data_IF_526660462795
#
_entry.id   IF_526660462795
#
_cell.length_a   1.000
_cell.length_b   1.000
_cell.length_c   1.000
_cell.angle_alpha   90.00
_cell.angle_beta   90.00
_cell.angle_gamma   90.00
#
_symmetry.space_group_name_H-M   'P 1'
#
loop_
_entity.id
_entity.type
_entity.pdbx_description
1 polymer ?
#
# COMPACT_ATOMS: atom_id res chain seq x y z
N UNK A 1 7.01 10.54 43.83
CA UNK A 1 6.61 9.99 45.43
C UNK A 1 6.32 8.88 46.02
N UNK A 2 6.26 7.88 44.91
CA UNK A 2 6.42 6.26 44.87
C UNK A 2 7.75 5.68 45.07
N UNK A 3 8.41 6.28 44.36
CA UNK A 3 10.04 5.65 44.51
C UNK A 3 10.47 5.52 45.81
N UNK A 4 10.37 6.44 46.48
CA UNK A 4 11.08 6.99 47.81
C UNK A 4 10.45 5.92 49.59
N UNK A 5 9.29 5.32 48.92
CA UNK A 5 9.08 4.51 49.72
C UNK A 5 9.19 3.05 49.92
N UNK A 6 9.59 2.70 48.55
CA UNK A 6 10.15 1.63 48.31
C UNK A 6 11.69 1.14 48.88
N UNK A 7 12.42 2.30 48.68
CA UNK A 7 14.08 2.04 49.15
C UNK A 7 13.82 2.13 50.87
N UNK A 8 13.07 2.55 51.48
CA UNK A 8 12.61 2.61 53.10
C UNK A 8 12.47 1.51 53.37
N UNK A 9 11.51 0.78 52.90
CA UNK A 9 11.22 -0.92 53.03
C UNK A 9 12.57 -1.78 53.13
N UNK A 10 13.15 -1.31 51.64
CA UNK A 10 14.46 -2.51 51.56
C UNK A 10 15.35 -1.96 53.01
N UNK A 11 16.09 -0.97 53.02
CA UNK A 11 16.60 -0.86 53.83
C UNK A 11 16.53 -1.40 55.69
N UNK A 12 14.94 -1.37 55.89
CA UNK A 12 14.29 -1.81 57.39
C UNK A 12 14.84 -3.39 57.31
N UNK A 13 14.75 -3.84 56.09
CA UNK A 13 14.27 -5.91 56.25
C UNK A 13 15.76 -6.10 56.56
N UNK A 14 16.87 -5.52 55.53
CA UNK A 14 17.84 -5.83 55.66
C UNK A 14 18.85 -5.74 57.25
N UNK A 15 18.31 -4.71 58.13
CA UNK A 15 18.74 -4.23 59.58
C UNK A 15 18.53 -5.07 60.47
N UNK A 16 17.40 -6.08 60.31
CA UNK A 16 16.68 -7.16 60.94
C UNK A 16 17.37 -8.57 60.86
N UNK A 17 18.18 -8.67 60.10
CA UNK A 17 19.07 -10.04 60.02
C UNK A 17 20.22 -10.09 60.67
N UNK A 18 21.26 -8.60 60.63
CA UNK A 18 22.38 -8.77 61.07
C UNK A 18 22.42 -8.59 62.17
N UNK A 19 21.64 -8.94 63.24
CA UNK A 19 21.76 -8.88 64.68
C UNK A 19 21.15 -9.80 65.22
N UNK A 20 21.30 -10.61 65.28
CA UNK A 20 21.72 -12.02 66.40
C UNK A 20 22.72 -12.65 66.05
N UNK A 21 23.57 -13.57 66.98
CA UNK A 21 24.69 -14.83 66.67
C UNK A 21 25.73 -14.15 67.16
N UNK A 22 26.37 -13.09 68.11
CA UNK A 22 28.01 -13.31 68.18
C UNK A 22 28.34 -13.04 69.76
N UNK A 23 28.08 -13.99 70.41
CA UNK A 23 28.35 -13.93 71.68
C UNK A 23 29.60 -15.08 71.77
N UNK A 24 30.69 -14.60 72.39
CA UNK A 24 32.02 -15.43 72.43
C UNK A 24 31.57 -15.44 74.19
N UNK A 25 31.98 -16.84 74.54
CA UNK A 25 31.95 -16.96 75.98
C UNK A 25 33.55 -17.52 76.09
N UNK A 26 34.58 -17.39 76.52
CA UNK A 26 36.10 -17.83 76.94
C UNK A 26 36.25 -18.72 78.19
N UNK A 27 36.99 -19.56 77.76
CA UNK A 27 37.26 -20.53 78.43
C UNK A 27 38.47 -20.55 79.87
N UNK A 28 37.91 -20.38 81.26
CA UNK A 28 38.75 -20.53 82.00
C UNK A 28 38.02 -21.53 83.26
N UNK A 29 38.73 -22.28 84.13
CA UNK A 29 39.59 -23.13 85.04
C UNK A 29 39.32 -24.98 85.50
N UNK A 30 40.19 -25.45 85.63
CA UNK A 30 40.17 -26.88 86.25
C UNK A 30 39.95 -26.95 87.75
N UNK A 31 38.66 -27.92 87.91
CA UNK A 31 39.36 -28.54 88.94
C UNK A 31 38.37 -29.60 89.52
N UNK A 32 38.31 -30.75 89.61
CA UNK A 32 38.39 -32.01 90.76
C UNK A 32 36.89 -31.96 90.78
N UNK A 33 35.95 -33.43 90.82
CA UNK A 33 35.09 -33.89 90.73
C UNK A 33 34.23 -35.07 90.20
N UNK A 34 34.90 -37.07 90.50
CA UNK A 34 33.92 -37.95 90.04
C UNK A 34 32.74 -37.62 90.63
N UNK A 35 31.63 -37.40 89.84
CA UNK A 35 30.18 -38.20 90.08
C UNK A 35 29.36 -36.98 89.42
N UNK A 36 29.24 -36.56 87.80
CA UNK A 36 28.59 -36.28 86.95
C UNK A 36 28.08 -36.88 85.60
N UNK A 37 28.05 -38.14 85.34
CA UNK A 37 27.59 -38.77 84.81
C UNK A 37 26.04 -39.64 85.11
N UNK A 38 25.41 -39.47 86.05
CA UNK A 38 24.02 -39.65 86.43
C UNK A 38 23.16 -38.35 86.25
N UNK A 39 23.58 -37.09 86.07
CA UNK A 39 22.42 -35.95 86.26
C UNK A 39 22.36 -35.44 84.84
N UNK A 40 23.49 -35.35 83.79
CA UNK A 40 22.95 -35.34 82.40
C UNK A 40 22.20 -36.54 81.73
N UNK A 41 22.02 -38.04 82.08
CA UNK A 41 21.40 -38.53 82.12
C UNK A 41 20.24 -38.52 82.13
N UNK A 42 19.60 -37.84 83.17
CA UNK A 42 18.34 -37.28 83.97
C UNK A 42 17.79 -36.37 82.51
N UNK A 43 18.48 -35.45 82.35
CA UNK A 43 17.58 -34.70 81.77
C UNK A 43 17.39 -34.67 80.04
N UNK A 44 18.18 -35.47 80.06
CA UNK A 44 18.18 -36.20 78.30
C UNK A 44 16.22 -36.84 77.99
N UNK A 45 16.20 -37.70 79.20
CA UNK A 45 15.35 -38.54 79.71
C UNK A 45 14.15 -37.82 79.54
N UNK A 46 13.66 -36.70 80.36
CA UNK A 46 12.54 -35.80 80.48
C UNK A 46 12.37 -35.03 78.59
N UNK A 47 13.09 -35.00 77.79
CA UNK A 47 12.19 -34.24 76.45
C UNK A 47 11.10 -35.43 75.95
N UNK A 48 10.75 -34.35 75.90
CA UNK A 48 9.47 -34.83 74.81
C UNK A 48 9.89 -36.07 73.50
N UNK A 49 9.25 -37.47 73.49
CA UNK A 49 9.42 -38.14 72.92
C UNK A 49 10.68 -39.27 73.25
N UNK A 50 10.88 -39.12 74.44
CA UNK A 50 11.22 -40.01 75.22
C UNK A 50 10.93 -41.33 75.76
N UNK A 51 10.10 -41.26 76.55
CA UNK A 51 9.35 -41.77 77.39
C UNK A 51 7.81 -41.60 77.41
N UNK A 52 7.05 -42.35 76.64
CA UNK A 52 5.45 -41.88 76.28
C UNK A 52 5.64 -41.26 75.38
N UNK A 53 4.26 -40.38 74.74
CA UNK A 53 3.56 -40.46 74.06
C UNK A 53 4.27 -39.12 73.10
N UNK A 54 5.07 -39.32 72.60
CA UNK A 54 5.62 -37.94 70.97
C UNK A 54 4.48 -36.82 70.12
N UNK A 55 4.30 -35.72 70.71
CA UNK A 55 3.24 -34.74 70.41
C UNK A 55 3.68 -34.29 68.82
N UNK A 56 5.27 -34.04 68.90
CA UNK A 56 6.12 -33.27 67.32
C UNK A 56 5.96 -34.36 66.34
N UNK A 57 5.49 -36.06 65.98
CA UNK A 57 4.35 -36.50 65.40
C UNK A 57 3.25 -36.08 64.51
N UNK A 58 2.50 -35.98 65.63
CA UNK A 58 1.02 -35.75 65.16
C UNK A 58 0.92 -34.22 64.69
N UNK A 59 1.59 -33.59 65.33
CA UNK A 59 1.81 -31.77 65.02
C UNK A 59 2.54 -32.10 63.67
N UNK A 60 3.91 -32.70 63.40
CA UNK A 60 4.04 -32.30 61.78
C UNK A 60 3.17 -33.14 60.93
N UNK A 61 2.41 -34.19 60.90
CA UNK A 61 1.39 -34.97 60.23
C UNK A 61 0.52 -33.66 59.91
N UNK A 62 -0.40 -33.05 60.92
CA UNK A 62 -1.15 -32.16 60.92
C UNK A 62 -0.56 -30.78 59.88
N UNK A 63 0.36 -30.55 60.15
CA UNK A 63 1.16 -28.86 59.20
C UNK A 63 1.28 -29.56 58.16
N UNK A 64 1.63 -31.15 57.63
CA UNK A 64 2.12 -31.55 56.37
C UNK A 64 1.07 -31.78 55.76
N UNK A 65 0.10 -32.42 56.09
CA UNK A 65 -1.75 -32.73 55.60
C UNK A 65 -2.00 -31.35 55.09
N UNK A 66 -2.01 -30.19 56.51
CA UNK A 66 -2.64 -28.95 56.09
C UNK A 66 -1.91 -28.02 54.70
N UNK A 67 -0.53 -28.19 54.89
CA UNK A 67 0.03 -28.31 53.53
C UNK A 67 -0.59 -28.47 51.98
N UNK A 68 -0.66 -29.95 52.30
CA UNK A 68 -1.33 -30.72 50.86
C UNK A 68 -2.50 -30.68 50.23
N UNK A 69 -3.28 -30.47 51.35
CA UNK A 69 -4.96 -30.36 51.33
C UNK A 69 -5.04 -29.06 50.29
N UNK A 70 -4.49 -28.30 50.70
CA UNK A 70 -4.34 -27.13 50.54
C UNK A 70 -3.80 -26.77 48.22
N UNK A 71 -3.27 -27.63 48.76
CA UNK A 71 -2.11 -27.67 46.71
C UNK A 71 -3.31 -28.20 46.39
N UNK A 72 -3.63 -27.28 44.84
CA UNK A 72 -4.61 -28.15 43.73
C UNK A 72 -3.87 -27.26 42.43
N UNK A 73 -4.44 -27.86 41.10
CA UNK A 73 -3.75 -27.77 40.11
C UNK A 73 -3.81 -25.42 39.96
N UNK A 74 -4.92 -25.14 40.43
CA UNK A 74 -5.09 -23.67 40.92
C UNK A 74 -4.36 -22.83 41.24
N UNK A 75 -3.75 -23.67 42.13
CA UNK A 75 -3.06 -23.19 43.90
C UNK A 75 -1.83 -21.95 43.23
N UNK A 76 -2.24 -20.57 43.82
CA UNK A 76 -1.19 -19.09 43.27
C UNK A 76 0.08 -19.52 44.34
N UNK A 77 0.98 -18.67 43.51
CA UNK A 77 2.23 -18.53 44.51
C UNK A 77 2.27 -18.73 46.04
N UNK A 78 1.27 -17.59 46.09
CA UNK A 78 1.46 -17.81 47.80
C UNK A 78 0.67 -18.46 48.73
N UNK A 79 -0.32 -19.45 48.52
CA UNK A 79 -0.43 -20.80 48.67
C UNK A 79 0.52 -21.66 48.56
N UNK A 80 1.20 -21.93 47.13
CA UNK A 80 2.39 -22.71 47.39
C UNK A 80 3.55 -22.27 48.42
N UNK A 81 3.99 -20.97 48.21
CA UNK A 81 4.78 -20.41 49.32
C UNK A 81 4.45 -20.72 50.44
N UNK A 82 3.30 -20.64 51.58
CA UNK A 82 2.45 -21.25 52.53
C UNK A 82 2.75 -22.67 52.90
N UNK A 83 2.09 -23.39 51.96
CA UNK A 83 2.90 -24.68 52.18
C UNK A 83 3.72 -25.55 51.85
N UNK A 84 4.98 -24.61 51.31
CA UNK A 84 6.21 -25.30 51.23
C UNK A 84 6.65 -25.00 52.57
N UNK A 85 6.33 -23.62 53.45
CA UNK A 85 7.20 -23.16 54.73
C UNK A 85 6.49 -23.96 55.33
N UNK A 86 4.97 -24.30 55.50
CA UNK A 86 4.54 -25.73 56.68
C UNK A 86 5.11 -27.10 56.88
N UNK A 87 5.82 -27.41 55.23
CA UNK A 87 6.59 -28.80 55.01
C UNK A 87 7.89 -28.49 55.78
N UNK A 88 8.07 -27.57 55.17
CA UNK A 88 9.75 -27.08 56.24
C UNK A 88 9.94 -27.19 57.70
N UNK A 89 8.67 -26.55 58.29
CA UNK A 89 8.19 -26.32 59.78
C UNK A 89 8.31 -27.65 60.31
N UNK A 90 7.61 -28.71 59.56
CA UNK A 90 7.11 -30.44 59.94
C UNK A 90 8.86 -30.60 59.99
N UNK A 91 9.41 -30.86 58.81
CA UNK A 91 10.42 -31.46 59.02
C UNK A 91 11.29 -30.66 59.98
N UNK A 92 11.61 -29.40 60.15
CA UNK A 92 11.92 -28.92 61.39
C UNK A 92 11.88 -29.87 62.69
N UNK A 93 10.57 -29.78 63.11
CA UNK A 93 9.66 -30.67 64.09
C UNK A 93 10.03 -31.72 64.03
N UNK A 94 10.21 -32.77 63.24
CA UNK A 94 10.63 -34.09 63.15
C UNK A 94 12.23 -34.63 63.38
N UNK A 95 12.61 -33.46 62.46
CA UNK A 95 14.18 -33.30 63.10
C UNK A 95 14.93 -33.03 64.33
N UNK A 96 14.09 -32.53 65.12
CA UNK A 96 14.03 -32.05 66.87
C UNK A 96 14.00 -33.84 67.42
N UNK A 97 13.39 -34.41 67.19
CA UNK A 97 13.22 -35.65 67.68
C UNK A 97 14.56 -36.38 67.73
N UNK A 98 15.35 -36.36 69.07
CA UNK A 98 16.68 -37.32 69.57
C UNK A 98 16.88 -38.52 68.24
N UNK A 99 17.63 -39.21 68.42
CA UNK A 99 18.12 -39.85 67.49
C UNK A 99 17.98 -41.38 68.03
N UNK A 100 17.81 -41.31 69.86
CA UNK A 100 18.21 -42.27 70.94
C UNK A 100 16.15 -42.75 71.17
N UNK A 101 15.34 -42.03 70.48
CA UNK A 101 14.16 -41.92 70.85
C UNK A 101 13.56 -43.05 69.68
N UNK A 102 12.66 -44.07 70.24
CA UNK A 102 11.70 -45.54 69.96
C UNK A 102 10.91 -45.03 68.48
N UNK A 103 10.58 -43.44 68.87
CA UNK A 103 9.95 -42.89 67.07
C UNK A 103 10.93 -42.39 66.20
N UNK A 104 12.31 -42.32 66.38
CA UNK A 104 12.77 -41.69 65.48
C UNK A 104 12.94 -42.62 63.90
N UNK A 105 12.72 -43.53 63.83
CA UNK A 105 12.88 -44.05 62.49
C UNK A 105 11.52 -43.88 61.54
N UNK A 106 10.18 -43.64 62.55
CA UNK A 106 9.15 -43.11 62.13
C UNK A 106 8.96 -41.63 61.74
N UNK A 107 10.00 -41.39 61.92
CA UNK A 107 10.07 -39.52 62.17
C UNK A 107 11.07 -39.35 61.23
N UNK A 108 11.97 -40.32 60.58
CA UNK A 108 12.95 -40.14 59.57
C UNK A 108 12.34 -40.66 58.28
N UNK A 109 11.34 -41.69 58.28
CA UNK A 109 10.21 -41.66 56.80
C UNK A 109 9.90 -40.62 56.58
N UNK A 110 9.03 -40.06 57.58
CA UNK A 110 8.45 -39.14 57.52
C UNK A 110 9.03 -37.41 56.76
N UNK A 111 10.38 -37.44 57.46
CA UNK A 111 11.34 -36.32 57.12
C UNK A 111 11.38 -36.72 55.41
N UNK A 112 11.32 -37.51 54.91
CA UNK A 112 12.28 -38.21 53.87
C UNK A 112 10.75 -37.95 52.71
N UNK A 113 9.67 -37.62 52.92
CA UNK A 113 8.34 -37.59 52.34
C UNK A 113 8.25 -36.58 52.02
N UNK A 114 8.17 -35.79 53.50
CA UNK A 114 8.07 -33.93 53.42
C UNK A 114 9.62 -33.36 52.51
N UNK A 115 10.54 -33.94 52.54
CA UNK A 115 11.64 -33.20 51.87
C UNK A 115 11.03 -33.38 50.57
N UNK A 116 10.58 -34.44 49.96
CA UNK A 116 10.30 -34.68 48.59
C UNK A 116 9.10 -33.85 48.18
N UNK A 117 7.85 -33.84 49.15
CA UNK A 117 6.80 -32.84 48.65
C UNK A 117 7.52 -31.54 48.37
N UNK A 118 8.52 -31.01 49.88
CA UNK A 118 8.47 -29.53 49.63
C UNK A 118 9.80 -29.23 48.70
N UNK A 119 10.87 -29.64 48.37
CA UNK A 119 11.18 -29.87 47.34
C UNK A 119 10.32 -29.73 45.59
N UNK A 120 9.51 -30.57 45.65
CA UNK A 120 8.71 -30.70 44.63
C UNK A 120 8.25 -28.99 44.11
N UNK A 121 7.69 -28.71 45.78
CA UNK A 121 6.73 -27.26 45.67
C UNK A 121 7.64 -26.27 45.29
N UNK A 122 9.06 -26.40 45.80
CA UNK A 122 10.15 -26.07 45.53
C UNK A 122 10.25 -25.40 43.54
N UNK A 123 10.36 -26.69 43.19
CA UNK A 123 10.36 -26.74 41.72
C UNK A 123 9.43 -25.99 40.84
N UNK A 124 7.90 -26.29 41.38
CA UNK A 124 6.86 -25.10 41.50
C UNK A 124 6.77 -23.94 41.04
N UNK A 125 7.79 -23.73 42.18
CA UNK A 125 8.33 -22.21 42.75
C UNK A 125 8.59 -21.51 41.65
N UNK A 126 9.93 -21.98 41.45
CA UNK A 126 11.30 -21.48 40.89
C UNK A 126 10.70 -21.55 39.23
N UNK A 127 10.12 -22.37 38.69
CA UNK A 127 9.42 -22.69 37.32
C UNK A 127 8.45 -21.55 37.22
N UNK A 128 7.64 -21.58 38.37
CA UNK A 128 6.42 -19.97 37.83
C UNK A 128 7.03 -18.73 37.72
N UNK A 129 8.08 -18.48 39.30
CA UNK A 129 8.69 -17.26 39.23
C UNK A 129 9.94 -16.95 37.67
N UNK A 130 10.38 -18.25 37.04
CA UNK A 130 10.81 -17.60 35.53
C UNK A 130 9.51 -17.72 34.66
N UNK A 131 8.43 -18.06 34.45
CA UNK A 131 7.96 -17.78 33.54
C UNK A 131 6.80 -16.36 33.89
N UNK A 132 7.00 -16.01 35.15
CA UNK A 132 6.68 -14.38 35.55
C UNK A 132 7.40 -13.64 35.01
N UNK A 133 8.63 -13.69 35.12
CA UNK A 133 9.63 -12.68 34.32
C UNK A 133 9.61 -12.73 32.70
N UNK A 134 9.13 -14.00 32.21
CA UNK A 134 8.30 -13.80 30.49
C UNK A 134 7.57 -13.14 30.44
N UNK A 135 6.29 -12.50 30.93
CA UNK A 135 5.05 -12.19 31.15
C UNK A 135 5.87 -10.98 31.51
N UNK A 136 6.28 -10.39 32.49
CA UNK A 136 6.89 -9.34 32.81
C UNK A 136 8.06 -8.25 31.24
N UNK A 137 9.14 -9.05 30.68
CA UNK A 137 9.69 -9.28 29.71
C UNK A 137 7.92 -8.83 28.17
N UNK A 138 7.86 -9.83 28.29
CA UNK A 138 6.47 -8.80 27.15
C UNK A 138 5.71 -7.81 27.03
N UNK A 139 5.31 -7.39 28.49
CA UNK A 139 4.40 -6.15 29.01
C UNK A 139 5.37 -4.91 28.74
N UNK A 140 6.88 -4.86 29.19
CA UNK A 140 7.80 -3.35 29.45
C UNK A 140 8.64 -3.65 28.01
N UNK A 141 8.94 -4.76 27.46
CA UNK A 141 10.01 -4.61 25.72
C UNK A 141 9.55 -5.08 25.02
N UNK A 142 9.81 -4.59 23.65
CA UNK A 142 8.83 -5.05 22.55
C UNK A 142 9.75 -5.99 21.41
N UNK A 143 11.42 -6.24 22.30
CA UNK A 143 12.56 -7.05 21.23
C UNK A 143 13.08 -7.90 22.15
N UNK A 144 12.91 -8.44 23.10
CA UNK A 144 13.88 -9.49 23.96
C UNK A 144 13.55 -10.89 24.04
N UNK A 145 12.94 -11.37 22.42
CA UNK A 145 12.26 -12.28 22.23
C UNK A 145 12.90 -13.82 22.35
N UNK A 146 14.29 -13.98 22.49
CA UNK A 146 15.40 -14.58 22.90
C UNK A 146 15.02 -14.69 24.01
N UNK A 147 15.72 -14.04 25.09
CA UNK A 147 15.03 -13.93 26.46
C UNK A 147 13.73 -14.41 26.88
N UNK A 148 12.91 -13.61 26.74
CA UNK A 148 11.56 -14.41 26.75
C UNK A 148 11.34 -15.75 26.48
N UNK A 149 11.85 -16.52 25.19
CA UNK A 149 11.75 -17.70 24.78
C UNK A 149 12.51 -18.43 25.57
N UNK A 150 14.11 -17.99 26.37
CA UNK A 150 15.04 -19.23 27.11
C UNK A 150 14.14 -19.10 28.51
N UNK A 151 13.26 -18.22 28.83
CA UNK A 151 12.29 -17.96 30.03
C UNK A 151 11.46 -18.84 30.01
N UNK A 152 10.65 -19.04 29.27
CA UNK A 152 9.67 -20.31 28.90
C UNK A 152 10.21 -21.69 29.13
N UNK A 153 11.18 -21.70 27.77
CA UNK A 153 11.79 -22.96 28.05
C UNK A 153 12.20 -23.76 29.24
N UNK A 154 12.85 -22.88 30.12
CA UNK A 154 13.44 -23.34 31.49
C UNK A 154 12.46 -23.30 32.30
N UNK A 155 11.06 -22.70 32.70
CA UNK A 155 10.12 -22.73 32.84
C UNK A 155 9.34 -24.47 33.37
N UNK A 156 9.33 -24.38 31.60
CA UNK A 156 9.18 -26.49 31.24
C UNK A 156 9.95 -26.95 31.61
N UNK A 157 11.31 -26.70 31.33
CA UNK A 157 12.67 -28.33 31.72
C UNK A 157 11.92 -27.96 33.49
N UNK A 158 11.96 -27.03 33.95
CA UNK A 158 12.21 -26.91 35.79
C UNK A 158 10.83 -27.82 35.97
N UNK A 159 9.87 -28.08 35.32
CA UNK A 159 8.57 -29.21 35.98
C UNK A 159 8.44 -30.15 35.17
N UNK A 160 9.65 -30.80 34.02
CA UNK A 160 9.35 -32.33 33.83
C UNK A 160 9.63 -32.91 34.63
N UNK A 161 10.52 -33.09 35.36
CA UNK A 161 10.77 -34.15 36.88
C UNK A 161 9.59 -34.41 37.04
N UNK A 162 8.39 -33.67 37.37
CA UNK A 162 7.44 -33.71 38.37
C UNK A 162 6.65 -34.89 37.60
N UNK A 163 6.40 -34.88 35.82
CA UNK A 163 5.69 -35.22 35.45
C UNK A 163 5.69 -37.23 35.81
N UNK A 164 6.83 -37.34 36.31
CA UNK A 164 7.00 -39.13 36.90
C UNK A 164 6.30 -39.25 38.38
N UNK A 165 5.98 -38.16 39.06
CA UNK A 165 5.86 -37.89 40.70
C UNK A 165 4.12 -37.56 40.38
N UNK A 166 3.56 -39.24 41.16
CA UNK A 166 2.13 -39.07 40.93
C UNK A 166 1.38 -37.61 41.96
N UNK A 167 1.93 -37.43 42.67
CA UNK A 167 1.30 -36.31 43.59
C UNK A 167 1.46 -34.91 43.00
N UNK A 168 2.25 -34.87 42.23
CA UNK A 168 2.62 -33.47 41.90
C UNK A 168 2.38 -33.15 39.88
N UNK A 169 2.14 -34.45 39.13
CA UNK A 169 2.35 -34.52 38.12
C UNK A 169 0.87 -33.87 37.97
N UNK A 170 -0.28 -33.41 38.10
CA UNK A 170 -1.47 -33.04 37.57
C UNK A 170 -0.84 -31.38 37.70
N UNK A 171 -0.56 -30.97 38.36
CA UNK A 171 0.05 -29.20 38.74
C UNK A 171 1.24 -29.13 37.70
N UNK A 172 2.09 -30.01 37.52
CA UNK A 172 2.93 -29.84 36.43
C UNK A 172 2.35 -30.12 35.15
N UNK A 173 1.74 -31.19 34.70
CA UNK A 173 0.96 -30.63 33.16
C UNK A 173 0.14 -29.78 33.09
N UNK A 174 -0.68 -28.96 33.64
CA UNK A 174 -1.05 -28.01 33.37
C UNK A 174 -0.40 -26.59 33.31
N UNK A 175 0.94 -26.76 34.17
CA UNK A 175 1.73 -25.39 34.03
C UNK A 175 3.00 -25.83 32.76
N UNK A 176 3.05 -27.00 32.57
CA UNK A 176 3.66 -27.25 31.41
C UNK A 176 2.55 -27.09 29.69
N UNK A 177 1.53 -27.08 30.36
CA UNK A 177 0.58 -27.03 28.87
C UNK A 177 0.80 -25.49 29.25
N UNK A 178 0.08 -24.59 29.60
CA UNK A 178 -0.07 -23.33 29.83
C UNK A 178 1.42 -22.33 29.39
N UNK A 179 2.18 -22.89 29.63
CA UNK A 179 3.83 -22.15 29.43
C UNK A 179 3.57 -22.49 28.05
N UNK A 180 3.42 -23.58 27.24
CA UNK A 180 3.87 -24.32 25.72
C UNK A 180 3.27 -23.24 25.11
N UNK A 181 1.82 -22.82 25.77
CA UNK A 181 1.03 -22.41 25.07
C UNK A 181 1.41 -20.74 24.41
N UNK A 182 1.98 -20.00 25.62
CA UNK A 182 2.52 -19.04 25.95
C UNK A 182 3.79 -18.77 24.88
N UNK A 183 4.40 -19.80 24.77
CA UNK A 183 5.73 -20.14 23.87
C UNK A 183 5.33 -20.08 22.66
N UNK A 184 4.09 -20.38 22.25
CA UNK A 184 3.61 -20.74 20.69
C UNK A 184 3.03 -19.18 20.27
N UNK A 185 2.31 -18.76 21.56
CA UNK A 185 2.10 -17.50 20.72
C UNK A 185 3.17 -16.46 20.94
N UNK A 186 3.71 -16.43 21.73
CA UNK A 186 5.23 -15.32 21.44
C UNK A 186 6.17 -16.27 20.11
N UNK A 187 6.33 -16.83 19.67
CA UNK A 187 6.40 -17.39 18.23
C UNK A 187 5.70 -16.96 17.41
N UNK A 188 4.61 -16.94 17.03
CA UNK A 188 3.46 -16.28 16.31
C UNK A 188 3.39 -14.85 16.33
N UNK A 189 3.85 -14.16 17.36
CA UNK A 189 3.89 -13.28 17.27
C UNK A 189 5.14 -12.21 16.65
N UNK A 190 6.41 -13.02 16.98
CA UNK A 190 7.44 -12.87 16.30
C UNK A 190 7.38 -12.93 14.88
N UNK A 191 6.72 -14.28 14.27
CA UNK A 191 6.22 -14.55 12.89
C UNK A 191 5.72 -13.19 12.10
N UNK A 192 4.85 -13.01 12.58
CA UNK A 192 4.18 -11.67 12.35
C UNK A 192 5.12 -10.13 12.51
N UNK A 193 5.53 -10.39 13.40
CA UNK A 193 6.94 -8.87 13.51
C UNK A 193 7.06 -9.36 12.20
N UNK A 194 8.45 -9.90 11.91
CA UNK A 194 9.12 -10.33 10.90
C UNK A 194 8.22 -10.17 9.42
N UNK A 195 7.24 -10.94 9.29
CA UNK A 195 6.75 -10.62 8.08
C UNK A 195 6.33 -9.19 7.64
N UNK A 196 5.61 -8.46 8.61
CA UNK A 196 5.14 -6.90 8.43
C UNK A 196 6.26 -6.40 7.94
N UNK A 197 7.57 -6.54 8.74
CA UNK A 197 8.80 -6.05 8.36
C UNK A 197 9.41 -5.98 6.76
N UNK A 198 9.09 -7.36 6.52
CA UNK A 198 9.30 -7.89 4.97
C UNK A 198 8.65 -7.03 4.23
N UNK A 199 6.89 -7.10 4.52
CA UNK A 199 5.81 -6.15 3.81
C UNK A 199 6.12 -5.20 3.34
N UNK A 200 6.40 -4.21 4.27
CA UNK A 200 6.53 -3.02 4.61
C UNK A 200 7.87 -2.38 3.78
N UNK A 201 8.83 -3.49 4.30
CA UNK A 201 10.21 -2.97 2.95
C UNK A 201 10.03 -3.26 1.55
N UNK A 202 9.27 -4.06 1.30
CA UNK A 202 9.04 -4.71 -0.38
C UNK A 202 7.88 -3.36 -0.76
N UNK A 203 6.67 -2.80 -0.17
CA UNK A 203 6.07 -2.05 -0.18
C UNK A 203 6.91 -0.57 -0.52
N UNK A 204 7.88 0.01 0.37
CA UNK A 204 8.33 0.86 0.10
C UNK A 204 9.67 0.68 -1.02
N UNK A 205 9.94 -0.02 -1.71
CA UNK A 205 11.05 -0.78 -2.79
C UNK A 205 10.13 -0.53 -4.10
N UNK A 206 9.03 -0.99 -4.23
CA UNK A 206 7.87 -1.13 -5.11
C UNK A 206 7.55 0.27 -5.44
N UNK A 207 7.34 1.20 -4.20
CA UNK A 207 7.13 2.67 -4.19
C UNK A 207 8.18 3.39 -4.70
N UNK A 208 9.12 3.13 -4.27
CA UNK A 208 10.56 3.73 -5.34
C UNK A 208 10.38 3.61 -6.61
N UNK A 209 10.57 2.00 -7.07
CA UNK A 209 10.36 1.87 -8.50
C UNK A 209 9.57 2.44 -9.18
N UNK A 210 7.81 3.10 -8.51
CA UNK A 210 6.93 3.67 -9.09
C UNK A 210 7.42 5.24 -9.23
N UNK A 211 7.93 5.82 -8.21
CA UNK A 211 8.51 6.88 -8.13
C UNK A 211 9.70 7.76 -9.64
N UNK A 212 10.40 6.50 -9.30
CA UNK A 212 11.88 6.51 -10.42
C UNK A 212 10.72 6.57 -11.91
N UNK A 213 10.32 5.52 -11.79
CA UNK A 213 9.61 5.52 -13.42
C UNK A 213 8.48 6.55 -13.93
N UNK A 214 7.68 7.41 -12.37
CA UNK A 214 7.06 8.29 -12.64
C UNK A 214 7.80 9.60 -13.60
N UNK A 215 9.41 9.89 -13.17
CA UNK A 215 10.10 10.62 -13.87
C UNK A 215 10.19 10.79 -14.99
N UNK A 216 10.40 9.87 -15.46
CA UNK A 216 11.10 9.61 -16.73
C UNK A 216 9.41 9.32 -18.26
N UNK A 217 7.93 8.91 -17.30
CA UNK A 217 7.14 8.11 -18.07
C UNK A 217 6.73 9.15 -18.90
N UNK A 218 6.24 8.82 -20.20
CA UNK A 218 6.01 9.73 -20.99
C UNK A 218 4.46 9.15 -21.97
N UNK A 219 4.74 8.07 -21.88
CA UNK A 219 3.11 7.43 -22.95
C UNK A 219 2.17 6.86 -21.75
N UNK A 220 1.18 6.09 -22.36
CA UNK A 220 0.22 5.89 -21.42
C UNK A 220 0.38 4.41 -20.86
N UNK A 221 1.11 4.03 -21.47
CA UNK A 221 1.84 2.46 -21.80
C UNK A 221 2.99 2.64 -20.05
N UNK A 222 3.11 3.64 -19.91
CA UNK A 222 4.48 3.96 -19.05
C UNK A 222 3.74 4.51 -17.74
N UNK A 223 2.69 5.19 -17.66
CA UNK A 223 2.29 5.40 -16.42
C UNK A 223 0.95 4.33 -16.12
N UNK A 224 0.77 3.19 -16.88
CA UNK A 224 0.37 1.96 -16.29
C UNK A 224 1.25 1.50 -15.30
N UNK A 225 2.47 1.40 -15.97
CA UNK A 225 3.55 0.36 -15.56
C UNK A 225 3.94 1.00 -14.28
N UNK A 226 3.62 2.58 -13.77
CA UNK A 226 4.04 3.56 -12.80
C UNK A 226 2.35 2.79 -11.93
N UNK A 227 1.29 2.79 -12.46
CA UNK A 227 0.16 2.75 -11.39
C UNK A 227 0.39 1.35 -11.11
N UNK A 228 0.98 0.42 -11.94
CA UNK A 228 0.83 -1.13 -11.41
C UNK A 228 2.10 -1.01 -10.40
N UNK A 229 3.28 -0.20 -10.25
CA UNK A 229 4.34 -0.49 -9.03
C UNK A 229 3.87 0.12 -7.63
N UNK A 230 2.85 1.40 -7.55
CA UNK A 230 1.94 1.68 -6.45
C UNK A 230 0.50 0.76 -6.19
N UNK A 231 0.30 0.05 -6.96
CA UNK A 231 -0.74 -0.33 -6.78
C UNK A 231 -0.07 -2.43 -6.18
N UNK A 232 1.53 -2.52 -6.45
CA UNK A 232 2.00 -3.55 -5.68
C UNK A 232 2.57 -2.80 -4.47
N UNK A 233 2.79 -1.98 -4.24
CA UNK A 233 3.61 -1.22 -2.93
C UNK A 233 1.95 -0.98 -1.79
N UNK A 234 0.88 -0.64 -2.43
CA UNK A 234 -0.59 -0.92 -1.70
C UNK A 234 -0.55 -2.38 -1.26
N UNK A 235 -0.59 -3.08 -1.97
CA UNK A 235 -1.14 -4.59 -1.76
C UNK A 235 -0.19 -5.21 -0.59
N UNK A 236 1.06 -4.69 -0.72
CA UNK A 236 2.25 -5.38 0.50
C UNK A 236 1.63 -4.55 1.67
N UNK A 237 1.37 -3.21 1.55
CA UNK A 237 0.60 -2.61 2.94
C UNK A 237 -0.44 -3.06 3.64
N UNK A 238 -1.64 -3.22 2.99
CA UNK A 238 -2.66 -3.53 2.87
C UNK A 238 -2.57 -5.15 4.05
N UNK A 239 -1.60 -5.73 3.02
CA UNK A 239 -1.48 -7.66 4.10
C UNK A 239 -0.91 -7.04 5.51
N UNK A 240 -0.30 -6.41 5.98
CA UNK A 240 0.13 -5.94 7.06
C UNK A 240 -0.98 -5.67 8.03
N UNK A 241 -1.15 -6.83 9.57
CA UNK A 241 -1.64 -6.73 10.27
C UNK A 241 -1.93 -5.44 11.38
N UNK A 242 -2.77 -5.17 12.12
CA UNK A 242 -2.70 -4.13 12.91
C UNK A 242 -1.89 -4.21 14.22
N UNK A 243 -1.93 -5.58 14.67
CA UNK A 243 -1.12 -6.15 15.95
C UNK A 243 0.89 -5.91 15.96
N UNK A 244 0.91 -5.28 14.87
CA UNK A 244 2.59 -5.18 14.32
C UNK A 244 3.14 -3.62 14.84
N UNK A 245 4.20 -3.69 15.05
CA UNK A 245 5.32 -2.15 15.85
C UNK A 245 4.90 -1.52 14.70
N UNK A 246 5.19 -1.79 13.28
CA UNK A 246 5.06 -1.24 11.78
C UNK A 246 3.88 -0.50 11.22
N UNK A 247 3.01 -0.91 11.95
CA UNK A 247 1.04 -0.80 11.42
C UNK A 247 1.08 0.97 11.35
N UNK A 248 1.28 1.57 12.43
CA UNK A 248 1.38 2.78 12.32
C UNK A 248 1.47 3.77 10.85
N UNK A 249 3.15 3.05 10.85
CA UNK A 249 3.23 3.59 9.78
C UNK A 249 2.83 3.58 8.20
N UNK A 250 2.57 2.21 8.31
CA UNK A 250 1.49 1.35 6.87
C UNK A 250 0.84 1.99 6.54
N UNK A 251 -0.18 2.31 8.19
CA UNK A 251 -1.36 3.63 7.54
C UNK A 251 -1.31 4.82 7.41
N UNK A 252 0.22 5.24 7.46
CA UNK A 252 0.37 6.36 7.11
C UNK A 252 0.75 6.03 5.28
N UNK A 253 1.96 5.29 5.32
CA UNK A 253 2.15 5.21 3.85
C UNK A 253 1.06 4.55 3.11
N UNK A 254 -0.39 4.12 3.62
CA UNK A 254 -1.11 3.29 2.26
C UNK A 254 -2.24 5.22 2.16
N UNK A 255 -2.31 5.74 2.82
CA UNK A 255 -2.72 7.79 2.33
C UNK A 255 -1.78 8.02 1.01
N UNK A 256 -0.49 8.04 1.63
CA UNK A 256 0.16 8.25 0.64
C UNK A 256 0.42 8.00 -0.96
N UNK A 257 0.33 6.50 -0.40
CA UNK A 257 0.41 5.40 -2.22
C UNK A 257 -0.68 5.84 -2.70
N UNK A 258 -2.00 5.59 -2.41
CA UNK A 258 -3.56 5.84 -2.81
C UNK A 258 -3.70 7.36 -3.58
N UNK A 259 -2.93 8.27 -3.02
CA UNK A 259 -3.16 9.51 -3.71
C UNK A 259 -2.35 9.61 -5.17
N UNK A 260 -0.33 8.63 -4.71
CA UNK A 260 0.00 8.96 -5.41
C UNK A 260 -0.27 7.70 -6.78
N UNK A 261 -0.99 6.71 -6.86
CA UNK A 261 -1.88 6.03 -7.42
C UNK A 261 -2.97 6.49 -8.35
N UNK A 262 -4.02 7.17 -7.32
CA UNK A 262 -4.74 8.18 -8.20
C UNK A 262 -4.01 9.21 -9.41
N UNK A 263 -2.88 9.88 -8.71
CA UNK A 263 -2.43 11.02 -9.72
C UNK A 263 -1.95 10.03 -11.04
N UNK A 264 -1.10 8.61 -11.07
CA UNK A 264 -0.73 7.84 -12.22
C UNK A 264 -1.65 7.55 -13.05
N UNK A 265 -3.10 7.11 -12.45
CA UNK A 265 -4.03 6.71 -12.92
C UNK A 265 -4.56 8.02 -13.88
N UNK A 266 -4.95 9.20 -13.13
CA UNK A 266 -5.39 10.29 -14.29
C UNK A 266 -4.36 10.73 -15.28
N UNK A 267 -3.16 10.72 -14.95
CA UNK A 267 -2.03 10.85 -15.99
C UNK A 267 -2.15 9.98 -16.97
N UNK A 268 -2.47 8.61 -16.81
CA UNK A 268 -2.64 7.82 -17.71
C UNK A 268 -3.86 8.18 -19.12
N UNK A 269 -4.87 8.04 -18.12
CA UNK A 269 -6.26 8.63 -19.22
C UNK A 269 -5.91 9.99 -19.70
N UNK A 270 -4.90 10.93 -19.81
CA UNK A 270 -4.43 12.16 -19.83
C UNK A 270 -4.00 11.84 -21.14
N UNK A 271 -2.64 10.96 -21.24
CA UNK A 271 -2.19 10.43 -22.02
C UNK A 271 -2.88 9.50 -23.20
N UNK A 272 -3.57 8.70 -23.02
CA UNK A 272 -4.46 7.74 -23.59
C UNK A 272 -5.49 8.83 -24.80
N UNK A 273 -5.99 9.83 -23.73
CA UNK A 273 -7.01 11.09 -24.51
C UNK A 273 -6.15 12.30 -25.62
N UNK A 274 -5.08 12.12 -25.39
CA UNK A 274 -4.07 13.11 -26.14
C UNK A 274 -3.87 12.10 -27.13
N UNK A 275 -3.37 10.83 -27.09
CA UNK A 275 -2.52 9.94 -28.25
C UNK A 275 -4.30 9.90 -29.10
N UNK A 276 -5.41 9.61 -28.40
CA UNK A 276 -6.51 9.79 -29.45
C UNK A 276 -6.88 10.92 -29.97
N UNK A 277 -6.66 11.94 -29.89
CA UNK A 277 -6.70 12.79 -30.48
C UNK A 277 -6.26 13.53 -31.24
N UNK A 278 -4.64 13.42 -30.98
CA UNK A 278 -4.07 13.39 -32.16
C UNK A 278 -3.93 12.57 -33.34
N UNK A 279 -4.33 11.60 -32.91
CA UNK A 279 -4.74 10.47 -34.24
C UNK A 279 -5.59 10.79 -35.24
N UNK A 280 -7.21 11.12 -34.66
CA UNK A 280 -7.78 11.45 -35.09
C UNK A 280 -7.96 13.01 -36.06
N UNK A 281 -7.12 14.10 -35.73
CA UNK A 281 -6.95 14.93 -35.90
C UNK A 281 -5.94 14.95 -37.14
N UNK A 282 -4.68 14.04 -36.78
CA UNK A 282 -3.62 13.74 -37.94
C UNK A 282 -4.72 12.75 -39.22
N UNK A 283 -5.61 11.97 -39.15
CA UNK A 283 -6.45 11.24 -39.94
C UNK A 283 -7.65 12.12 -40.39
N UNK A 284 -8.11 13.07 -40.12
CA UNK A 284 -8.69 13.88 -40.67
C UNK A 284 -8.68 14.91 -41.49
N UNK A 285 -6.79 15.12 -40.76
CA UNK A 285 -6.22 15.93 -42.08
C UNK A 285 -5.55 15.55 -43.20
N UNK A 286 -5.45 14.06 -43.17
CA UNK A 286 -5.40 13.35 -44.28
C UNK A 286 -6.22 13.17 -44.92
N UNK A 287 -7.80 13.04 -44.97
CA UNK A 287 -9.01 13.45 -45.42
C UNK A 287 -9.21 14.74 -46.19
N UNK A 288 -8.86 15.69 -45.46
CA UNK A 288 -8.71 17.29 -46.45
C UNK A 288 -7.81 17.28 -47.30
N UNK A 289 -6.47 16.65 -46.98
CA UNK A 289 -5.65 16.63 -48.06
C UNK A 289 -6.07 15.93 -49.99
N UNK A 290 -6.89 15.30 -48.74
CA UNK A 290 -7.17 14.06 -50.36
C UNK A 290 -8.83 14.79 -50.79
N UNK A 291 -9.43 15.36 -50.27
CA UNK A 291 -10.31 15.80 -51.15
C UNK A 291 -9.57 17.52 -51.42
N UNK A 292 -9.04 18.37 -50.89
CA UNK A 292 -7.92 18.75 -51.83
C UNK A 292 -7.40 18.45 -53.18
N UNK A 293 -6.99 17.29 -53.26
CA UNK A 293 -6.77 16.68 -54.35
C UNK A 293 -7.70 16.54 -55.02
N UNK A 294 -8.47 16.05 -55.04
CA UNK A 294 -10.21 16.05 -55.36
C UNK A 294 -11.19 17.34 -56.61
N UNK A 295 -10.66 18.39 -55.82
CA UNK A 295 -10.54 19.35 -55.80
C UNK A 295 -12.24 20.02 -55.05
N UNK A 296 -12.70 18.80 -54.47
CA UNK A 296 -13.17 18.96 -53.36
C UNK A 296 -13.95 20.06 -52.24
N UNK A 297 -13.64 20.98 -52.31
CA UNK A 297 -13.23 22.56 -51.44
C UNK A 297 -13.98 22.55 -50.08
N UNK A 298 -15.25 22.26 -50.36
CA UNK A 298 -16.20 22.30 -49.07
C UNK A 298 -16.07 21.12 -48.39
N UNK A 299 -15.69 20.04 -48.76
CA UNK A 299 -15.37 19.00 -47.89
C UNK A 299 -13.66 19.27 -46.96
N UNK A 300 -13.15 19.98 -48.19
CA UNK A 300 -11.81 19.87 -48.20
C UNK A 300 -11.99 20.86 -46.32
N UNK A 301 -12.52 21.88 -46.91
CA UNK A 301 -12.46 22.89 -45.67
C UNK A 301 -13.33 22.16 -44.29
N UNK A 302 -14.33 22.01 -44.16
CA UNK A 302 -15.16 20.90 -43.35
C UNK A 302 -13.98 20.04 -42.63
N UNK A 303 -13.50 19.15 -42.90
CA UNK A 303 -12.07 18.05 -43.00
C UNK A 303 -11.25 18.59 -42.02
N UNK A 304 -10.71 20.05 -42.34
CA UNK A 304 -9.81 20.60 -42.00
C UNK A 304 -10.24 21.19 -40.81
N UNK A 305 -11.30 21.92 -40.55
CA UNK A 305 -11.96 22.46 -39.18
C UNK A 305 -11.88 21.15 -38.27
N UNK A 306 -12.46 20.12 -38.45
CA UNK A 306 -12.58 18.94 -37.68
C UNK A 306 -10.97 19.02 -37.32
N UNK A 307 -10.29 18.84 -37.76
CA UNK A 307 -8.86 18.46 -37.47
C UNK A 307 -8.21 19.50 -36.75
N UNK A 308 -8.44 20.80 -37.04
CA UNK A 308 -8.23 21.88 -35.96
C UNK A 308 -8.41 22.07 -34.67
N UNK A 309 -10.38 21.03 -34.63
CA UNK A 309 -11.06 21.24 -33.13
C UNK A 309 -9.96 19.95 -32.48
N UNK A 310 -10.01 18.80 -33.16
CA UNK A 310 -8.81 17.68 -32.61
C UNK A 310 -8.01 18.19 -32.06
N UNK A 311 -6.98 18.65 -32.98
CA UNK A 311 -5.71 19.00 -32.75
C UNK A 311 -5.70 20.28 -31.50
N UNK A 312 -6.08 20.99 -30.91
CA UNK A 312 -6.27 22.24 -29.72
C UNK A 312 -7.07 21.39 -28.52
N UNK A 313 -7.78 20.59 -28.97
CA UNK A 313 -8.23 19.81 -27.26
C UNK A 313 -6.92 18.78 -27.03
N UNK A 314 -5.98 18.40 -27.63
CA UNK A 314 -4.85 18.04 -26.82
C UNK A 314 -4.66 18.30 -25.90
N UNK A 315 -4.16 17.96 -24.71
CA UNK A 315 -3.92 18.20 -23.65
C UNK A 315 -2.17 18.99 -23.72
N UNK A 316 -1.78 20.41 -22.86
CA UNK A 316 -0.41 20.88 -23.02
C UNK A 316 0.17 19.97 -22.56
N UNK A 317 0.41 19.09 -21.15
CA UNK A 317 1.52 18.48 -20.26
C UNK A 317 1.70 17.26 -20.95
N UNK A 318 0.93 17.05 -22.18
CA UNK A 318 0.98 15.50 -23.02
C UNK A 318 2.42 15.30 -23.75
N UNK A 319 2.96 13.87 -23.47
CA UNK A 319 3.64 13.57 -24.72
C UNK A 319 3.29 14.19 -25.78
N UNK A 320 1.93 13.94 -26.71
CA UNK A 320 1.43 14.01 -27.50
C UNK A 320 1.38 15.60 -28.05
N UNK A 321 1.36 16.39 -27.32
CA UNK A 321 1.02 17.85 -27.02
C UNK A 321 2.51 18.54 -28.29
N UNK A 322 3.59 18.29 -27.90
CA UNK A 322 4.80 17.67 -28.51
C UNK A 322 4.97 18.13 -30.28
N UNK A 323 4.04 17.10 -30.59
CA UNK A 323 3.71 16.76 -31.75
C UNK A 323 2.81 17.32 -32.49
N UNK A 324 1.47 17.93 -31.57
CA UNK A 324 0.47 18.63 -31.88
C UNK A 324 0.25 20.39 -32.14
N UNK A 325 1.56 20.75 -31.04
CA UNK A 325 1.84 22.00 -31.02
C UNK A 325 2.25 23.04 -32.57
N UNK A 326 3.26 22.21 -33.40
CA UNK A 326 3.13 22.85 -34.92
C UNK A 326 2.72 22.42 -35.90
N UNK A 327 1.37 21.49 -35.68
CA UNK A 327 0.79 21.21 -36.61
C UNK A 327 -0.53 22.29 -36.53
N UNK A 328 -0.67 23.08 -35.16
CA UNK A 328 -1.79 24.25 -35.46
C UNK A 328 -1.54 25.25 -36.31
N UNK A 329 -0.40 25.79 -36.35
CA UNK A 329 -0.48 27.00 -37.33
C UNK A 329 -0.42 26.41 -38.85
N UNK A 330 0.29 24.96 -39.01
CA UNK A 330 -0.17 24.33 -40.24
C UNK A 330 -1.53 24.12 -40.83
N UNK A 331 -2.31 23.62 -40.11
CA UNK A 331 -3.99 23.38 -40.28
C UNK A 331 -4.69 24.62 -40.36
N UNK A 332 -4.35 25.43 -39.13
CA UNK A 332 -4.94 26.72 -39.92
C UNK A 332 -4.67 27.28 -40.97
N UNK A 333 -3.28 27.57 -41.34
CA UNK A 333 -2.74 27.89 -43.23
C UNK A 333 -3.94 26.88 -44.27
N UNK A 334 -4.00 25.60 -43.89
CA UNK A 334 -4.46 24.63 -45.05
C UNK A 334 -6.19 25.27 -44.63
N UNK A 335 -6.76 25.33 -43.62
CA UNK A 335 -8.42 25.12 -43.48
C UNK A 335 -8.57 26.70 -44.27
N UNK A 336 -7.64 27.92 -43.68
CA UNK A 336 -7.79 29.26 -44.23
C UNK A 336 -7.50 29.07 -46.00
N UNK A 337 -7.01 28.39 -46.70
CA UNK A 337 -6.83 27.99 -48.20
C UNK A 337 -7.89 27.47 -48.58
N UNK A 338 -8.04 26.32 -48.37
CA UNK A 338 -9.75 25.63 -48.55
C UNK A 338 -10.54 26.54 -48.22
N UNK A 339 -11.23 27.07 -47.34
CA UNK A 339 -11.88 28.26 -47.23
C UNK A 339 -12.23 29.30 -48.18
N UNK A 340 -11.27 29.66 -48.46
CA UNK A 340 -11.02 30.86 -49.57
C UNK A 340 -11.21 30.12 -51.21
N UNK A 341 -10.90 28.52 -51.39
CA UNK A 341 -11.46 27.88 -52.92
C UNK A 341 -12.84 27.92 -52.64
N UNK A 342 -12.80 27.49 -51.58
CA UNK A 342 -14.65 26.57 -51.25
C UNK A 342 -15.72 28.26 -51.57
N UNK A 343 -15.18 29.49 -51.26
CA UNK A 343 -16.32 30.56 -51.65
C UNK A 343 -16.15 30.92 -52.79
N UNK A 344 -14.92 30.88 -53.27
CA UNK A 344 -14.31 30.82 -55.03
C UNK A 344 -15.39 29.90 -55.65
N UNK A 345 -15.59 28.55 -55.46
CA UNK A 345 -16.24 27.38 -55.82
C UNK A 345 -17.90 27.58 -56.30
N UNK A 346 -18.12 28.33 -54.52
CA UNK A 346 -19.39 28.77 -54.82
C UNK A 346 -19.81 29.87 -55.45
N UNK A 347 -19.00 30.85 -55.84
CA UNK A 347 -19.34 32.05 -56.42
C UNK A 347 -19.67 31.45 -58.36
N UNK A 348 -18.16 30.87 -58.16
CA UNK A 348 -18.35 30.23 -59.96
C UNK A 348 -19.26 29.22 -60.20
N UNK A 349 -19.93 28.25 -59.29
CA UNK A 349 -21.43 27.30 -59.43
C UNK A 349 -21.94 28.60 -59.92
N UNK A 350 -22.26 29.59 -59.32
CA UNK A 350 -23.40 31.08 -59.18
C UNK A 350 -23.31 31.05 -60.68
N UNK A 351 -22.11 31.38 -61.26
CA UNK A 351 -21.77 32.15 -62.97
C UNK A 351 -22.19 30.99 -63.76
N UNK A 352 -21.74 29.98 -63.55
CA UNK A 352 -21.67 29.20 -64.48
C UNK A 352 -22.92 28.31 -64.40
N UNK A 353 -23.44 28.25 -63.59
CA UNK A 353 -25.25 27.16 -63.28
C UNK A 353 -26.36 28.17 -63.56
N UNK A 354 -26.36 29.33 -63.58
CA UNK A 354 -27.59 30.17 -63.26
C UNK A 354 -28.40 29.22 -64.00
N UNK A 355 -28.21 29.65 -65.49
CA UNK A 355 -29.36 29.51 -66.54
C UNK A 355 -29.18 28.68 -67.64
N UNK A 356 -29.24 27.61 -67.50
CA UNK A 356 -28.21 26.57 -68.35
C UNK A 356 -27.10 25.97 -68.33
N UNK A 357 -26.64 25.78 -67.46
CA UNK A 357 -24.81 25.91 -67.58
C UNK A 357 -23.97 26.05 -68.39
N UNK A 358 -23.37 27.24 -68.24
CA UNK A 358 -22.90 28.03 -69.29
C UNK A 358 -21.27 27.36 -69.45
N UNK A 359 -20.75 26.94 -68.39
CA UNK A 359 -19.45 26.71 -68.14
C UNK A 359 -19.40 25.64 -67.35
N UNK A 360 -18.29 25.23 -67.00
CA UNK A 360 -17.37 24.21 -66.73
C UNK A 360 -15.73 25.02 -66.14
N UNK A 361 -15.58 24.49 -64.60
CA UNK A 361 -14.36 25.59 -64.21
C UNK A 361 -13.43 24.41 -63.81
N UNK A 362 -11.94 24.79 -63.56
CA UNK A 362 -10.98 24.06 -62.99
C UNK A 362 -10.53 25.45 -62.32
N UNK A 363 -10.14 25.07 -60.71
CA UNK A 363 -9.29 26.20 -60.54
C UNK A 363 -7.70 25.33 -59.89
N UNK A 364 -6.55 25.90 -60.40
CA UNK A 364 -5.28 25.52 -59.99
C UNK A 364 -5.01 26.79 -59.56
N UNK A 365 -3.49 26.57 -58.87
CA UNK A 365 -2.92 27.96 -58.02
C UNK A 365 -2.24 29.22 -58.76
N UNK A 366 -2.39 29.27 -59.95
CA UNK A 366 -2.02 30.04 -61.04
C UNK A 366 -3.03 31.15 -61.64
N UNK A 367 -4.49 29.87 -62.06
CA UNK A 367 -5.33 30.75 -62.56
C UNK A 367 -6.65 29.88 -62.52
N UNK A 368 -7.71 30.60 -62.58
CA UNK A 368 -9.03 30.14 -62.55
C UNK A 368 -9.13 29.33 -64.29
N UNK A 369 -9.26 28.37 -64.97
CA UNK A 369 -9.67 27.90 -66.35
C UNK A 369 -11.10 27.84 -66.10
N UNK A 370 -12.31 28.46 -67.24
CA UNK A 370 -13.74 28.89 -67.54
C UNK A 370 -13.48 27.86 -68.76
N UNK A 371 -14.15 27.13 -68.97
CA UNK A 371 -14.70 26.36 -70.13
C UNK A 371 -16.15 26.58 -70.65
N UNK A 372 -16.18 27.48 -71.52
CA UNK A 372 -17.71 27.25 -71.96
C UNK A 372 -18.31 25.82 -72.47
N UNK A 373 -19.67 25.59 -72.33
CA UNK A 373 -20.01 24.30 -73.12
C UNK A 373 -20.46 24.68 -74.26
N UNK A 374 -20.12 23.47 -74.50
CA UNK A 374 -20.57 23.08 -76.50
C UNK A 374 -22.12 23.62 -76.46
N UNK A 375 -23.05 23.25 -75.32
CA UNK A 375 -24.56 24.09 -75.39
C UNK A 375 -24.78 25.57 -75.75
N UNK A 376 -23.89 26.08 -74.71
CA UNK A 376 -24.11 27.68 -74.34
C UNK A 376 -23.39 27.92 -75.97
N UNK A 377 -22.09 27.99 -76.14
CA UNK A 377 -21.42 28.67 -77.63
C UNK A 377 -22.19 27.67 -78.58
N UNK A 378 -23.39 27.06 -78.79
CA UNK A 378 -24.38 26.54 -79.64
C UNK A 378 -25.11 27.48 -80.20
N UNK A 379 -25.61 27.65 -78.89
CA UNK A 379 -26.77 28.34 -78.73
C UNK A 379 -26.57 30.04 -79.02
N UNK A 380 -25.29 30.60 -78.57
CA UNK A 380 -24.91 32.04 -78.91
C UNK A 380 -24.63 32.03 -80.68
N UNK A 381 -23.70 30.93 -81.04
CA UNK A 381 -23.78 31.21 -82.43
C UNK A 381 -24.79 31.33 -83.33
N UNK A 382 -25.83 29.97 -82.80
CA UNK A 382 -27.58 29.95 -83.77
C UNK A 382 -28.21 31.67 -83.23
N UNK A 383 -28.06 31.70 -82.03
CA UNK A 383 -28.98 33.20 -81.99
C UNK A 383 -28.39 34.42 -83.02
N UNK A 384 -27.05 34.72 -82.94
CA UNK A 384 -26.32 35.32 -83.62
C UNK A 384 -26.66 35.65 -85.11
N UNK A 385 -26.87 34.36 -85.74
CA UNK A 385 -27.01 33.87 -87.49
C UNK A 385 -28.66 34.44 -87.87
N UNK A 386 -29.48 33.86 -86.55
CA UNK A 386 -31.03 34.21 -86.69
C UNK A 386 -31.33 35.45 -86.82
N UNK A 387 -30.56 36.24 -85.61
CA UNK A 387 -31.21 37.86 -85.44
C UNK A 387 -30.53 38.22 -86.87
N UNK A 388 -29.41 38.06 -87.10
CA UNK A 388 -28.66 38.69 -88.88
C UNK A 388 -29.58 38.25 -89.59
N UNK A 389 -30.04 37.16 -90.10
CA UNK A 389 -30.82 36.58 -91.48
C UNK A 389 -32.17 37.50 -90.95
N UNK A 390 -32.18 37.80 -89.88
CA UNK A 390 -34.08 38.32 -89.92
C UNK A 390 -34.08 40.14 -89.57
N UNK A 391 -32.78 40.35 -89.66
CA UNK A 391 -32.54 41.87 -89.10
C UNK A 391 -33.65 42.15 -87.90
N UNK A 392 -33.63 41.35 -86.83
CA UNK A 392 -34.17 41.48 -85.72
C UNK A 392 -32.83 42.39 -84.96
N UNK A 393 -33.09 43.40 -84.68
CA UNK A 393 -32.17 44.47 -83.89
C UNK A 393 -32.38 43.86 -82.07
N UNK A 394 -33.34 43.78 -82.10
CA UNK A 394 -33.57 43.55 -80.36
C UNK A 394 -32.85 42.31 -79.49
N UNK A 395 -32.85 41.31 -80.47
CA UNK A 395 -32.28 39.88 -80.45
C UNK A 395 -30.57 40.61 -80.19
N UNK A 396 -30.09 41.06 -81.26
CA UNK A 396 -28.70 41.50 -81.43
C UNK A 396 -28.52 41.99 -80.13
N UNK A 397 -29.45 43.25 -79.57
CA UNK A 397 -28.81 43.97 -78.45
C UNK A 397 -28.95 43.03 -77.20
N UNK A 398 -29.85 42.23 -77.01
CA UNK A 398 -29.93 41.49 -76.09
C UNK A 398 -28.92 40.34 -75.81
N UNK A 399 -28.29 39.83 -76.72
CA UNK A 399 -27.25 38.69 -77.20
C UNK A 399 -25.81 39.64 -76.60
N UNK A 400 -25.59 41.27 -77.25
CA UNK A 400 -24.58 42.09 -76.89
C UNK A 400 -24.72 41.92 -75.10
N UNK A 401 -25.59 42.35 -74.72
CA UNK A 401 -26.09 42.69 -73.53
C UNK A 401 -25.81 40.88 -72.53
N UNK A 402 -25.93 39.91 -72.70
CA UNK A 402 -26.15 38.83 -72.14
C UNK A 402 -24.11 38.71 -72.06
N UNK A 403 -23.73 38.51 -73.20
CA UNK A 403 -22.54 38.50 -73.01
C UNK A 403 -21.27 39.80 -72.40
N UNK A 404 -21.70 40.64 -72.76
CA UNK A 404 -20.56 41.90 -71.48
C UNK A 404 -21.40 41.73 -70.41
N UNK A 405 -22.70 41.34 -69.85
CA UNK A 405 -22.78 40.80 -68.29
C UNK A 405 -22.07 39.69 -68.14
N UNK A 406 -21.82 38.61 -69.16
CA UNK A 406 -21.17 37.77 -68.44
C UNK A 406 -19.51 38.09 -68.55
N UNK A 407 -18.56 38.62 -69.52
CA UNK A 407 -17.23 39.64 -69.15
C UNK A 407 -17.36 40.25 -68.26
N UNK A 408 -18.37 41.33 -67.94
CA UNK A 408 -18.24 41.88 -66.62
C UNK A 408 -18.42 40.99 -65.52
N UNK A 409 -18.58 40.44 -65.49
CA UNK A 409 -19.10 39.26 -64.45
C UNK A 409 -18.00 38.54 -63.92
N UNK A 410 -17.04 38.24 -64.81
CA UNK A 410 -15.88 36.84 -64.59
C UNK A 410 -14.30 38.37 -64.50
N UNK A 411 -14.57 39.39 -65.09
CA UNK A 411 -13.50 40.31 -64.61
C UNK A 411 -13.50 40.82 -63.44
N UNK A 412 -14.71 40.88 -62.82
CA UNK A 412 -14.94 41.45 -61.59
C UNK A 412 -14.71 40.53 -60.70
N UNK A 413 -15.48 38.99 -60.99
CA UNK A 413 -14.72 37.54 -59.92
C UNK A 413 -13.07 37.59 -59.87
N UNK A 414 -12.52 37.74 -61.20
CA UNK A 414 -11.38 38.13 -61.30
C UNK A 414 -10.39 39.07 -60.21
N UNK A 415 -11.00 40.72 -60.29
CA UNK A 415 -10.39 41.19 -59.56
C UNK A 415 -10.86 41.55 -57.77
N UNK A 416 -11.84 40.32 -57.65
CA UNK A 416 -12.69 39.82 -55.97
C UNK A 416 -11.87 38.90 -55.68
N UNK A 417 -11.41 38.20 -56.28
CA UNK A 417 -10.70 36.84 -55.67
C UNK A 417 -9.00 37.08 -55.73
N UNK A 418 -8.55 38.01 -56.64
CA UNK A 418 -7.44 38.20 -57.31
C UNK A 418 -6.57 37.59 -57.72
N UNK A 419 -7.47 36.71 -58.59
CA UNK A 419 -6.84 35.64 -59.63
C UNK A 419 -7.11 35.82 -60.83
N UNK A 420 -5.87 35.70 -61.75
CA UNK A 420 -6.30 35.47 -63.46
C UNK A 420 -7.27 34.25 -63.67
N UNK A 421 -8.27 34.84 -64.55
CA UNK A 421 -9.34 34.02 -64.99
C UNK A 421 -9.29 33.69 -66.64
N UNK A 422 -8.91 32.51 -66.61
CA UNK A 422 -8.91 32.72 -68.61
C UNK A 422 -10.36 31.65 -69.10
N UNK A 423 -10.61 32.30 -70.18
CA UNK A 423 -11.75 31.84 -70.47
C UNK A 423 -11.45 31.18 -71.69
N UNK A 424 -12.03 29.90 -71.90
CA UNK A 424 -11.99 28.71 -73.29
C UNK A 424 -13.19 28.74 -73.88
N UNK A 425 -13.34 28.54 -75.05
CA UNK A 425 -14.61 28.21 -75.76
C UNK A 425 -14.86 26.35 -75.33
N UNK A 426 -15.40 25.64 -76.03
CA UNK A 426 -15.51 24.48 -76.08
C UNK A 426 -14.67 23.68 -76.64
N UNK A 427 -13.78 23.95 -77.50
CA UNK A 427 -13.22 23.01 -78.59
C UNK A 427 -11.35 23.42 -77.06
N UNK A 428 -11.58 23.82 -76.18
CA UNK A 428 -10.37 24.61 -75.21
C UNK A 428 -9.87 25.43 -75.98
N UNK A 429 -9.68 26.26 -76.62
CA UNK A 429 -9.39 27.55 -77.64
C UNK A 429 -9.40 28.57 -76.43
N UNK A 430 -8.73 29.13 -76.10
CA UNK A 430 -8.16 30.19 -74.53
C UNK A 430 -9.31 31.74 -75.80
N UNK A 431 -9.90 31.76 -75.30
CA UNK A 431 -10.68 33.23 -75.80
C UNK A 431 -10.08 34.61 -75.46
N UNK A 432 -10.29 34.67 -73.80
CA UNK A 432 -9.92 36.22 -72.97
C UNK A 432 -8.91 35.83 -71.52
N UNK A 433 -8.47 36.35 -71.11
CA UNK A 433 -7.72 36.56 -69.98
C UNK A 433 -8.42 37.57 -69.39
N UNK A 434 -8.86 37.58 -68.16
CA UNK A 434 -8.90 38.64 -67.18
C UNK A 434 -7.48 39.04 -65.85
N UNK A 435 -7.15 39.28 -65.94
CA UNK A 435 -6.11 39.69 -64.49
C UNK A 435 -6.75 40.95 -64.10
N UNK A 436 -6.22 40.45 -62.88
CA UNK A 436 -6.64 41.24 -61.61
C UNK A 436 -6.68 42.38 -61.18
N UNK A 437 -6.92 43.63 -61.53
CA UNK A 437 -6.46 44.93 -61.33
C UNK A 437 -6.74 45.23 -59.91
N UNK A 438 -5.46 45.63 -59.30
CA UNK A 438 -4.29 45.85 -58.03
C UNK A 438 -5.55 46.84 -57.38
#
# INVERSE_FOLDING_TARGET
MLESKKENFLKSWLLKISRQGALRMTIAGAATGVATVVLASSYALTRPCVIGKCSAIPQAQQLATQALDRISVSSDEQEIVSAKQQLDEAIETLNAIPGWSNHRNEAQTLVKDYQHDSNSLKTILDATQTADRAVLLVQTSSYQWEEMRSLWQNAIVTLQPLLSDRQWQAIAQVKIYDYQKNLDALQNRRYAQNNASVKLKTAKEAAQVAQMRQNSAQTASDWQIVSSNWQTALQHLREISPQTSVYQETRQLIEIYTAELLSAGMRQRQEESATNLYQRAVEQAKRAKNAEKKQQWSAAASDWRIALTYIKQVPRQTFQYRQAEPLLATYTLALNRAMKYQQTDSILAKICHKDSNICSYIMNERAIEVQLTSTYTKTVWETALQARANGNVEIQIDLLNRLSSLESTLQNFSNNIGKRVEVYNSDKRLLTIYEPTK
#
